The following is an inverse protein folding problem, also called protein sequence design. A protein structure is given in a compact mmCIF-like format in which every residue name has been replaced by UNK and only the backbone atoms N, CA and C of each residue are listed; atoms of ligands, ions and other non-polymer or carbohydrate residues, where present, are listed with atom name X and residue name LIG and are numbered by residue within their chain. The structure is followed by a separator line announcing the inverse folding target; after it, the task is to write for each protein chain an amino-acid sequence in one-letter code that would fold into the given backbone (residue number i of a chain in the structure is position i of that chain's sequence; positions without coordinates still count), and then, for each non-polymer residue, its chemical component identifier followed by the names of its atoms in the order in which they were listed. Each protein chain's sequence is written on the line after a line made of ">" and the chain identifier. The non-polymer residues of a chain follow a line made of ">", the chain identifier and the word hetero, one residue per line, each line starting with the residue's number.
data_IF_858863024251
#
_entry.id   IF_858863024251
#
_cell.length_a   1.000
_cell.length_b   1.000
_cell.length_c   1.000
_cell.angle_alpha   90.00
_cell.angle_beta   90.00
_cell.angle_gamma   90.00
#
_symmetry.space_group_name_H-M   'P 1'
#
loop_
_entity.id
_entity.type
_entity.pdbx_description
1 polymer ?
#
# COMPACT_ATOMS: atom_id res chain seq x y z
N UNK A 1 4.72 11.20 41.64
CA UNK A 1 4.81 9.36 40.71
C UNK A 1 4.43 9.54 39.03
N UNK A 2 5.13 9.62 38.71
CA UNK A 2 5.21 9.28 37.02
C UNK A 2 5.32 7.86 36.77
N UNK A 3 4.27 7.37 36.05
CA UNK A 3 3.91 6.54 35.44
C UNK A 3 4.81 6.45 34.38
N UNK A 4 6.27 5.97 34.08
CA UNK A 4 6.54 5.66 32.28
C UNK A 4 5.75 4.84 31.94
N UNK A 5 4.18 5.51 30.85
CA UNK A 5 4.41 4.47 29.50
C UNK A 5 5.21 3.77 28.59
N UNK A 6 5.05 2.53 29.51
CA UNK A 6 6.44 1.17 28.53
C UNK A 6 6.12 1.35 27.46
N UNK A 7 7.17 0.74 26.76
CA UNK A 7 6.66 0.61 25.16
C UNK A 7 5.19 -0.54 24.77
N UNK A 8 3.86 -0.15 24.45
CA UNK A 8 2.68 -0.95 24.20
C UNK A 8 3.55 -2.08 23.18
N UNK A 9 3.63 -3.16 23.58
CA UNK A 9 3.81 -4.15 22.60
C UNK A 9 2.09 -4.41 21.99
N UNK A 10 1.66 -4.14 21.22
CA UNK A 10 0.71 -4.27 20.18
C UNK A 10 0.58 -5.57 19.81
N UNK A 11 -0.57 -6.12 19.37
CA UNK A 11 -0.97 -7.24 18.94
C UNK A 11 0.16 -7.60 17.52
N UNK A 12 0.97 -8.41 17.71
CA UNK A 12 1.72 -8.99 16.58
C UNK A 12 0.71 -9.29 15.37
N UNK A 13 0.73 -8.68 14.37
CA UNK A 13 0.22 -8.36 12.88
C UNK A 13 0.86 -10.02 12.38
N UNK A 14 0.44 -11.67 12.64
CA UNK A 14 0.92 -12.18 12.38
C UNK A 14 1.33 -12.56 10.72
N UNK A 15 0.55 -11.46 9.98
CA UNK A 15 0.31 -11.74 8.64
C UNK A 15 1.75 -10.61 8.17
N UNK A 16 2.42 -9.98 9.14
CA UNK A 16 3.65 -8.95 8.37
C UNK A 16 4.82 -10.15 8.71
N UNK A 17 5.27 -11.02 7.97
CA UNK A 17 6.47 -11.65 8.23
C UNK A 17 7.57 -10.91 6.75
N UNK A 18 8.31 -11.35 7.20
CA UNK A 18 9.55 -10.56 5.89
C UNK A 18 9.80 -11.25 5.17
N UNK A 19 9.31 -12.98 4.80
CA UNK A 19 8.80 -12.94 3.78
C UNK A 19 7.40 -12.85 2.75
N UNK A 20 6.39 -12.29 3.42
CA UNK A 20 5.73 -11.39 2.93
C UNK A 20 6.18 -10.31 2.25
N UNK A 21 6.84 -9.36 3.21
CA UNK A 21 7.24 -8.13 2.58
C UNK A 21 8.53 -8.16 1.60
N UNK A 22 9.06 -8.97 1.28
CA UNK A 22 9.48 -9.37 0.29
C UNK A 22 9.18 -9.50 -0.84
N UNK A 23 7.92 -10.63 -0.71
CA UNK A 23 7.61 -11.07 -2.12
C UNK A 23 6.24 -9.88 -2.28
N UNK A 24 5.40 -8.64 -1.14
CA UNK A 24 5.37 -7.83 -1.88
C UNK A 24 6.11 -6.67 -2.75
N UNK A 25 7.28 -6.78 -2.16
CA UNK A 25 7.97 -5.69 -2.63
C UNK A 25 8.78 -6.04 -3.79
N UNK A 26 8.85 -7.43 -4.31
CA UNK A 26 9.29 -8.19 -5.56
C UNK A 26 8.12 -7.69 -6.78
N UNK A 27 6.99 -8.20 -6.46
CA UNK A 27 5.97 -7.58 -6.79
C UNK A 27 5.55 -6.46 -7.53
N UNK A 28 5.74 -5.30 -6.99
CA UNK A 28 5.46 -3.92 -6.72
C UNK A 28 6.62 -3.30 -8.31
N UNK A 29 7.90 -4.09 -7.77
CA UNK A 29 9.41 -3.66 -8.79
C UNK A 29 8.93 -4.37 -9.87
N UNK A 30 8.53 -5.41 -10.13
CA UNK A 30 7.57 -6.17 -11.27
C UNK A 30 6.72 -5.47 -12.06
N UNK A 31 5.66 -5.20 -11.53
CA UNK A 31 4.88 -4.67 -12.34
C UNK A 31 4.11 -3.32 -11.67
N UNK A 32 4.42 -1.89 -12.06
CA UNK A 32 3.86 -0.76 -11.44
C UNK A 32 2.33 -0.48 -11.03
N UNK A 33 1.59 -1.55 -12.15
CA UNK A 33 -0.06 -1.49 -11.99
C UNK A 33 -0.73 -1.92 -11.01
N UNK A 34 0.37 -2.92 -9.93
CA UNK A 34 -0.45 -4.03 -9.39
C UNK A 34 -1.61 -3.15 -8.15
N UNK A 35 -2.70 -3.62 -8.23
CA UNK A 35 -3.93 -2.97 -7.20
C UNK A 35 -3.52 -3.78 -6.02
N UNK A 36 -3.80 -3.33 -4.13
CA UNK A 36 -3.78 -3.48 -3.18
C UNK A 36 -4.69 -4.82 -3.28
N UNK A 37 -5.56 -5.17 -3.74
CA UNK A 37 -6.81 -6.13 -3.60
C UNK A 37 -6.00 -6.98 -4.34
N UNK A 38 -5.52 -7.13 -5.56
CA UNK A 38 -4.11 -8.19 -6.29
C UNK A 38 -3.27 -8.75 -5.13
N UNK A 39 -2.72 -8.14 -4.37
CA UNK A 39 -1.55 -8.63 -3.32
C UNK A 39 -2.45 -8.96 -2.59
N UNK A 40 -3.49 -8.67 -1.91
CA UNK A 40 -4.22 -9.13 -0.74
C UNK A 40 -4.60 -10.78 -0.83
N UNK A 41 -5.02 -10.56 -2.21
CA UNK A 41 -5.78 -12.48 -2.40
C UNK A 41 -4.44 -12.89 -2.81
N UNK A 42 -3.40 -12.72 -3.54
CA UNK A 42 -2.28 -13.41 -4.03
C UNK A 42 -1.91 -13.99 -2.69
N UNK A 43 -1.93 -13.00 -1.25
CA UNK A 43 -1.31 -13.55 -0.33
C UNK A 43 -1.99 -14.02 0.86
N UNK A 44 -2.92 -13.92 0.36
CA UNK A 44 -4.33 -14.20 1.22
C UNK A 44 -4.63 -13.24 2.72
N UNK A 45 -3.87 -12.45 2.64
CA UNK A 45 -3.48 -11.17 3.75
C UNK A 45 -4.79 -10.40 3.32
N UNK A 46 -5.36 -9.61 4.84
CA UNK A 46 -5.88 -8.55 5.11
C UNK A 46 -5.51 -7.22 4.22
N UNK A 47 -6.20 -6.12 3.89
CA UNK A 47 -6.50 -5.16 2.47
C UNK A 47 -5.41 -4.40 4.35
N UNK A 48 -5.63 -4.17 5.19
CA UNK A 48 -5.39 -3.34 6.14
C UNK A 48 -3.59 -3.78 6.42
N UNK A 49 -3.53 -5.05 6.42
CA UNK A 49 -2.15 -5.57 6.64
C UNK A 49 -1.09 -5.06 5.50
N UNK A 50 -1.74 -5.48 4.49
CA UNK A 50 -1.10 -4.76 3.04
C UNK A 50 -0.73 -3.39 3.25
N UNK A 51 -1.72 -2.63 3.34
CA UNK A 51 -2.01 -0.97 3.72
C UNK A 51 -0.54 -0.56 4.41
N UNK A 52 -0.76 -1.54 5.66
CA UNK A 52 0.50 -0.81 7.01
C UNK A 52 2.42 -1.21 6.20
N UNK A 53 2.22 -2.52 5.62
CA UNK A 53 2.96 -2.90 5.22
C UNK A 53 3.83 -1.92 4.21
N UNK A 54 3.23 -1.51 3.17
CA UNK A 54 3.43 -0.39 2.04
C UNK A 54 3.80 1.16 3.16
N UNK A 55 2.89 1.45 4.22
CA UNK A 55 3.11 2.73 4.44
C UNK A 55 4.25 2.70 5.52
N UNK A 56 4.47 1.19 6.35
CA UNK A 56 5.13 1.58 7.54
C UNK A 56 6.68 0.51 7.33
N UNK A 57 6.30 -0.10 6.25
CA UNK A 57 8.00 -1.29 6.12
C UNK A 57 8.14 -0.93 4.45
N UNK A 58 7.37 -0.44 3.52
CA UNK A 58 8.32 0.05 2.68
C UNK A 58 8.32 1.60 2.32
N UNK A 59 8.21 2.38 3.20
CA UNK A 59 7.96 3.84 3.07
C UNK A 59 7.08 4.15 1.79
N UNK A 60 6.40 3.36 1.11
CA UNK A 60 5.97 3.80 0.22
C UNK A 60 4.31 4.29 0.19
N UNK A 61 3.78 5.43 -0.81
CA UNK A 61 2.63 6.35 -0.39
C UNK A 61 2.22 6.13 -1.96
N UNK A 62 0.61 6.58 -2.11
CA UNK A 62 -0.15 6.53 -3.15
C UNK A 62 0.05 7.62 -3.41
N UNK A 63 0.34 7.73 -4.93
CA UNK A 63 0.70 8.68 -5.80
C UNK A 63 -0.49 8.82 -6.87
N UNK A 64 -1.78 9.82 -6.17
CA UNK A 64 -2.82 9.76 -7.85
C UNK A 64 -2.27 11.06 -8.48
N UNK A 65 -2.47 10.44 -9.76
CA UNK A 65 -1.75 11.17 -10.70
C UNK A 65 -3.08 12.49 -11.05
N UNK A 66 -2.80 13.71 -11.36
CA UNK A 66 -3.86 14.93 -11.59
C UNK A 66 -4.80 14.60 -12.65
N UNK A 67 -5.64 14.84 -12.63
CA UNK A 67 -7.05 14.59 -13.81
C UNK A 67 -6.62 16.19 -14.13
N UNK A 68 -5.96 14.91 -15.62
CA UNK A 68 -6.01 15.82 -17.24
C UNK A 68 -6.84 15.74 -17.83
N UNK A 69 -7.64 17.21 -17.78
CA UNK A 69 -8.92 17.58 -18.69
C UNK A 69 -7.97 17.12 -20.24
N UNK A 70 -9.22 16.11 -20.72
CA UNK A 70 -9.16 15.20 -22.13
C UNK A 70 -8.69 16.36 -23.07
N UNK A 71 -7.78 16.66 -23.98
CA UNK A 71 -7.68 17.87 -24.81
C UNK A 71 -8.82 17.78 -25.46
N UNK A 72 -10.19 19.06 -25.32
CA UNK A 72 -11.11 19.22 -26.24
C UNK A 72 -10.56 19.55 -27.83
N UNK A 73 -11.09 18.62 -28.16
CA UNK A 73 -10.45 18.34 -30.36
C UNK A 73 -11.76 19.15 -30.50
N UNK A 74 -10.73 20.58 -31.43
CA UNK A 74 -12.03 21.54 -31.70
C UNK A 74 -13.22 21.69 -32.22
N UNK A 75 -13.89 20.18 -32.35
CA UNK A 75 -15.29 19.78 -32.76
C UNK A 75 -16.20 19.93 -31.63
N UNK A 76 -15.41 19.90 -30.46
CA UNK A 76 -16.65 19.81 -29.27
C UNK A 76 -16.78 20.94 -28.96
N UNK A 77 -16.59 22.39 -29.85
CA UNK A 77 -16.76 23.30 -28.98
C UNK A 77 -17.74 24.01 -30.00
N UNK A 78 -18.46 23.80 -30.68
CA UNK A 78 -20.38 24.17 -31.39
C UNK A 78 -21.35 24.29 -30.34
#
# INVERSE_FOLDING_TARGET
>A
MSTEDGKRSGRPKGAVTEENIKKIHKMIFGDRKFKLNEIADTLKISLECVYHIFHEYLGMRKLCAKWVLREVTFDQKQ
#
